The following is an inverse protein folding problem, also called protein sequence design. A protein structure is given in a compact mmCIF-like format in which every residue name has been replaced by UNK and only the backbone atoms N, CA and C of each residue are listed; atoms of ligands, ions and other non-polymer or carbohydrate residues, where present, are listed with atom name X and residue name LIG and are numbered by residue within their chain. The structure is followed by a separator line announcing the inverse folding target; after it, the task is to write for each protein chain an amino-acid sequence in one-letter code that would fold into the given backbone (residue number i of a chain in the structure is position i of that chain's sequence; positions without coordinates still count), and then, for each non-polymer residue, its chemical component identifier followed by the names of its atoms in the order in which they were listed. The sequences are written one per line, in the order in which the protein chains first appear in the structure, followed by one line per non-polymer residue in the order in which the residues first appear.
data_IF_989678256646
#
_entry.id   IF_989678256646
#
_cell.length_a   1.000
_cell.length_b   1.000
_cell.length_c   1.000
_cell.angle_alpha   90.00
_cell.angle_beta   90.00
_cell.angle_gamma   90.00
#
_symmetry.space_group_name_H-M   'P 1'
#
loop_
_entity.id
_entity.type
_entity.pdbx_description
1 polymer ?
#
# COMPACT_ATOMS: atom_id res chain seq x y z
N UNK A 1 7.74 -6.32 -13.41
CA UNK A 1 5.95 -6.07 -12.78
C UNK A 1 5.83 -6.01 -11.28
N UNK A 2 4.62 -4.86 -10.66
CA UNK A 2 4.59 -5.09 -9.07
C UNK A 2 3.79 -6.37 -9.86
N UNK A 3 4.17 -7.40 -9.05
CA UNK A 3 3.09 -8.56 -9.02
C UNK A 3 2.03 -8.29 -8.22
N UNK A 4 1.11 -8.76 -8.50
CA UNK A 4 -0.68 -8.22 -8.28
C UNK A 4 -0.84 -7.94 -6.57
N UNK A 5 -0.68 -6.93 -6.08
CA UNK A 5 -0.25 -6.77 -4.67
C UNK A 5 -2.35 -7.26 -4.26
N UNK A 6 -1.89 -8.10 -2.79
CA UNK A 6 -2.91 -8.25 -1.94
C UNK A 6 -3.05 -7.66 -0.95
N UNK A 7 -4.33 -7.54 -0.13
CA UNK A 7 -4.73 -7.17 1.07
C UNK A 7 -3.92 -7.97 2.07
N UNK A 8 -3.21 -7.27 3.16
CA UNK A 8 -2.29 -7.58 3.86
C UNK A 8 -0.67 -7.65 3.51
N UNK A 9 -0.26 -7.29 2.30
CA UNK A 9 0.89 -7.31 1.64
C UNK A 9 1.66 -6.09 2.20
N UNK A 10 2.71 -6.23 2.83
CA UNK A 10 3.25 -4.64 3.09
C UNK A 10 3.90 -4.01 1.77
N UNK A 11 4.08 -2.45 1.71
CA UNK A 11 4.18 -1.98 0.77
C UNK A 11 4.97 -0.23 1.15
N UNK A 12 6.36 -0.02 0.52
CA UNK A 12 6.68 1.10 0.11
C UNK A 12 6.24 2.04 -0.42
N UNK A 13 5.41 3.43 -0.48
CA UNK A 13 5.01 4.23 -0.77
C UNK A 13 6.28 4.73 -1.77
N UNK A 14 5.87 5.08 -3.07
CA UNK A 14 7.31 6.32 -3.46
C UNK A 14 7.00 7.81 -2.49
N UNK A 15 6.48 8.10 -1.72
CA UNK A 15 6.57 8.77 -0.47
C UNK A 15 7.27 8.58 0.71
N UNK A 16 8.11 7.27 0.88
CA UNK A 16 8.93 6.94 2.12
C UNK A 16 8.02 6.36 3.03
N UNK A 17 7.08 5.97 2.76
CA UNK A 17 5.93 5.71 3.60
C UNK A 17 5.93 4.21 3.46
N UNK A 18 5.48 3.61 4.97
CA UNK A 18 5.82 1.73 5.00
C UNK A 18 4.19 1.76 5.43
N UNK A 19 3.61 0.90 4.66
CA UNK A 19 2.75 0.66 4.78
C UNK A 19 1.77 -0.90 4.66
N UNK A 20 1.10 -1.17 4.83
CA UNK A 20 -0.14 -2.86 4.59
C UNK A 20 -1.05 -2.59 3.94
N UNK A 21 -1.21 -3.37 2.64
CA UNK A 21 -2.49 -3.04 1.69
C UNK A 21 -3.81 -3.47 2.68
N UNK A 22 -4.62 -2.90 2.79
CA UNK A 22 -5.81 -3.29 2.95
C UNK A 22 -7.09 -3.30 2.08
N UNK A 23 -7.15 -3.20 1.04
CA UNK A 23 -8.11 -3.20 0.17
C UNK A 23 -7.24 -2.81 -1.30
N UNK A 24 -7.70 -3.72 -2.43
CA UNK A 24 -7.12 -3.39 -3.84
C UNK A 24 -8.18 -3.05 -4.74
N UNK A 25 -8.19 -2.17 -5.25
CA UNK A 25 -9.32 -1.03 -5.73
C UNK A 25 -8.47 -1.73 -7.46
N UNK A 26 -9.35 -0.96 -8.65
CA UNK A 26 -8.59 -1.10 -10.11
C UNK A 26 -7.60 0.11 -10.33
N UNK A 27 -8.05 0.97 -9.72
CA UNK A 27 -7.59 2.51 -9.62
C UNK A 27 -6.85 2.77 -8.53
N UNK A 28 -6.92 2.34 -7.59
CA UNK A 28 -6.01 2.56 -6.36
C UNK A 28 -6.16 1.69 -5.71
N UNK A 29 -5.05 1.75 -4.94
CA UNK A 29 -5.04 0.69 -3.16
C UNK A 29 -5.63 1.61 -1.83
N UNK A 30 -5.93 0.95 -1.22
CA UNK A 30 -5.90 1.05 0.21
C UNK A 30 -4.93 0.67 1.25
N UNK A 31 -4.21 1.79 1.78
CA UNK A 31 -2.44 1.41 2.27
C UNK A 31 -2.81 2.06 3.91
N UNK A 32 -2.80 1.27 5.31
CA UNK A 32 -2.49 1.37 6.36
C UNK A 32 -1.14 1.66 6.89
N UNK A 33 -1.56 3.17 6.91
CA UNK A 33 0.49 3.29 7.55
C UNK A 33 0.49 4.32 8.78
N UNK A 34 -0.56 3.53 9.77
CA UNK A 34 -0.41 4.53 11.10
C UNK A 34 0.26 3.81 12.09
N UNK A 35 1.36 2.18 11.69
CA UNK A 35 1.94 1.78 12.50
C UNK A 35 1.71 1.79 14.49
N UNK A 36 0.40 0.88 14.04
CA UNK A 36 -0.26 1.20 15.58
C UNK A 36 -1.26 1.72 16.01
N UNK A 37 -1.29 2.53 15.20
CA UNK A 37 -3.40 3.68 14.75
C UNK A 37 -3.11 2.87 13.24
N UNK A 38 -4.78 3.33 13.32
CA UNK A 38 -5.09 2.86 12.03
C UNK A 38 -5.38 3.87 11.06
N UNK A 39 -4.27 4.06 10.22
CA UNK A 39 -4.45 5.15 9.43
C UNK A 39 -4.44 4.54 7.75
N UNK A 40 -5.61 4.68 6.96
CA UNK A 40 -5.95 4.28 6.26
C UNK A 40 -5.78 5.60 4.89
N UNK A 41 -5.03 5.20 3.99
CA UNK A 41 -4.85 6.32 3.10
C UNK A 41 -4.93 5.44 1.76
N UNK A 42 -6.25 6.21 0.73
CA UNK A 42 -5.88 5.70 -0.74
C UNK A 42 -4.73 6.11 -1.90
N UNK A 43 -3.84 5.28 -2.30
CA UNK A 43 -3.01 5.94 -3.51
C UNK A 43 -3.09 5.45 -4.53
N UNK A 44 -3.19 5.54 -5.53
CA UNK A 44 -2.88 5.49 -6.92
C UNK A 44 -2.03 4.32 -7.10
N UNK A 45 -2.26 3.74 -7.81
CA UNK A 45 -1.35 2.29 -8.16
C UNK A 45 0.21 2.35 -8.64
N UNK A 46 0.51 3.48 -9.26
CA UNK A 46 1.69 3.82 -9.61
C UNK A 46 2.39 4.45 -8.22
N UNK A 47 1.70 4.83 -7.56
CA UNK A 47 2.44 5.49 -6.12
C UNK A 47 3.01 4.46 -5.06
N UNK A 48 2.90 2.85 -5.13
CA UNK A 48 3.54 2.16 -4.68
C UNK A 48 5.20 1.85 -5.36
N UNK A 49 5.77 2.49 -4.31
CA UNK A 49 7.28 2.11 -4.95
C UNK A 49 7.56 0.54 -5.19
N UNK A 50 7.82 -0.21 -4.14
CA UNK A 50 8.23 -1.55 -4.00
C UNK A 50 7.06 -2.14 -2.80
N UNK A 51 6.66 -3.67 -3.10
CA UNK A 51 6.44 -4.63 -1.86
C UNK A 51 7.58 -4.91 -1.47
N UNK A 52 7.14 -4.89 0.03
CA UNK A 52 8.14 -5.51 1.15
C UNK A 52 8.01 -6.46 1.94
N UNK A 53 8.89 -7.46 2.09
CA UNK A 53 8.69 -8.87 2.92
C UNK A 53 8.35 -8.43 4.46
#
# INVERSE_FOLDING_TARGET
MLAALKAGDKVVLAAGFKGKVTRVGEQFFTVDIGQGTKIEVEVERNAIAAKVD
#
